data_IF_020310147278
#
_entry.id   IF_020310147278
#
_cell.length_a   1.000
_cell.length_b   1.000
_cell.length_c   1.000
_cell.angle_alpha   90.00
_cell.angle_beta   90.00
_cell.angle_gamma   90.00
#
_symmetry.space_group_name_H-M   'P 1'
#
loop_
_entity.id
_entity.type
_entity.pdbx_description
1 polymer ?
#
# COMPACT_ATOMS: atom_id res chain seq x y z
N UNK A 1 -65.71 -42.18 -31.64
CA UNK A 1 -65.09 -41.85 -30.00
C UNK A 1 -64.87 -40.48 -30.19
N UNK A 2 -64.66 -39.97 -29.02
CA UNK A 2 -64.65 -38.17 -28.75
C UNK A 2 -63.58 -37.75 -28.72
N UNK A 3 -63.31 -36.19 -29.27
CA UNK A 3 -62.10 -35.50 -29.17
C UNK A 3 -61.43 -35.48 -27.77
N UNK A 4 -60.00 -35.45 -27.93
CA UNK A 4 -59.45 -35.20 -26.94
C UNK A 4 -58.37 -33.53 -26.56
N UNK A 5 -59.42 -33.09 -25.88
CA UNK A 5 -59.48 -31.79 -24.75
C UNK A 5 -58.12 -31.14 -25.02
N UNK A 6 -58.18 -29.56 -25.19
CA UNK A 6 -57.60 -28.39 -24.56
C UNK A 6 -57.04 -28.64 -23.21
N UNK A 7 -55.81 -28.16 -22.38
CA UNK A 7 -55.61 -28.07 -21.08
C UNK A 7 -55.35 -26.69 -21.49
N UNK A 8 -56.18 -25.90 -21.04
CA UNK A 8 -56.09 -24.55 -20.22
C UNK A 8 -55.52 -24.95 -18.80
N UNK A 9 -54.37 -24.33 -18.45
CA UNK A 9 -53.86 -24.42 -16.76
C UNK A 9 -53.82 -22.79 -16.14
N UNK A 10 -54.74 -22.30 -15.91
CA UNK A 10 -54.61 -21.12 -15.26
C UNK A 10 -54.18 -21.69 -13.77
N UNK A 11 -53.24 -21.09 -12.92
CA UNK A 11 -53.11 -21.18 -11.89
C UNK A 11 -52.14 -20.25 -10.80
N UNK A 12 -52.28 -18.68 -11.00
CA UNK A 12 -51.83 -18.46 -9.68
C UNK A 12 -50.54 -18.07 -8.80
N UNK A 13 -50.04 -17.09 -8.58
CA UNK A 13 -50.15 -16.04 -7.64
C UNK A 13 -49.16 -16.30 -6.46
N UNK A 14 -48.37 -15.87 -6.47
CA UNK A 14 -47.65 -15.37 -5.03
C UNK A 14 -47.22 -16.47 -4.20
N UNK A 15 -45.41 -16.56 -3.99
CA UNK A 15 -45.22 -16.92 -2.94
C UNK A 15 -43.79 -15.59 -2.02
N UNK A 16 -44.31 -14.64 -1.63
CA UNK A 16 -42.84 -13.92 -1.06
C UNK A 16 -41.93 -14.75 0.03
N UNK A 17 -41.29 -14.99 0.00
CA UNK A 17 -40.28 -15.74 0.82
C UNK A 17 -39.04 -14.16 1.02
N UNK A 18 -39.90 -13.23 1.19
CA UNK A 18 -38.99 -12.45 2.21
C UNK A 18 -37.74 -13.34 2.99
N UNK A 19 -36.95 -13.14 2.75
CA UNK A 19 -35.71 -13.78 3.53
C UNK A 19 -35.44 -12.17 4.66
N UNK A 20 -36.41 -11.77 5.72
CA UNK A 20 -35.94 -11.12 7.03
C UNK A 20 -34.58 -11.61 7.31
N UNK A 21 -33.91 -10.33 6.88
CA UNK A 21 -32.53 -11.18 7.63
C UNK A 21 -32.64 -10.16 8.78
N UNK A 22 -32.84 -10.94 10.11
CA UNK A 22 -32.87 -10.81 11.28
C UNK A 22 -31.55 -9.60 11.64
N UNK A 23 -31.69 -8.82 12.14
CA UNK A 23 -30.04 -7.70 12.58
C UNK A 23 -29.51 -8.17 13.56
N UNK A 24 -28.60 -9.02 13.34
CA UNK A 24 -27.42 -9.45 14.29
C UNK A 24 -27.12 -7.88 14.98
N UNK A 25 -27.96 -7.45 16.03
CA UNK A 25 -27.78 -6.80 16.79
C UNK A 25 -26.33 -7.36 18.20
N UNK A 26 -25.05 -6.92 17.64
CA UNK A 26 -24.06 -7.45 18.49
C UNK A 26 -22.22 -7.00 17.50
N UNK A 27 -22.02 -6.33 16.32
CA UNK A 27 -21.22 -6.17 15.85
C UNK A 27 -21.47 -4.25 15.81
N UNK A 28 -20.35 -3.28 16.20
CA UNK A 28 -20.15 -2.51 15.91
C UNK A 28 -18.97 -2.46 14.60
N UNK A 29 -19.35 -2.92 13.66
CA UNK A 29 -19.00 -2.78 12.20
C UNK A 29 -18.78 -1.49 12.03
N UNK A 30 -17.09 -0.91 12.49
CA UNK A 30 -17.31 0.64 11.82
C UNK A 30 -17.21 0.19 10.40
N UNK A 31 -17.96 0.51 10.09
CA UNK A 31 -18.27 0.99 8.37
C UNK A 31 -18.38 2.34 8.20
N UNK A 32 -16.76 2.12 7.70
CA UNK A 32 -16.66 3.77 7.33
C UNK A 32 -17.34 4.18 6.79
N UNK A 33 -17.54 5.46 6.42
CA UNK A 33 -18.55 6.39 5.86
C UNK A 33 -18.27 5.82 3.79
N UNK A 34 -18.81 5.58 3.17
CA UNK A 34 -18.85 5.13 1.48
C UNK A 34 -18.65 6.35 1.14
N UNK A 35 -17.27 6.18 0.74
CA UNK A 35 -16.59 7.25 -0.62
C UNK A 35 -16.87 7.25 -1.73
N UNK A 36 -17.35 7.74 -2.66
CA UNK A 36 -17.88 7.94 -4.09
C UNK A 36 -16.37 7.45 -4.92
N UNK A 37 -16.66 6.44 -5.73
CA UNK A 37 -15.65 6.00 -6.65
C UNK A 37 -15.40 7.50 -7.71
N UNK A 38 -13.65 7.27 -7.89
CA UNK A 38 -12.79 8.46 -8.47
C UNK A 38 -13.81 8.76 -10.08
N UNK A 39 -14.04 9.84 -10.57
CA UNK A 39 -14.47 9.59 -11.89
C UNK A 39 -13.29 9.32 -12.75
N UNK A 40 -13.10 8.33 -13.51
CA UNK A 40 -12.05 8.07 -14.22
C UNK A 40 -12.33 8.04 -16.15
N UNK A 41 -11.85 8.16 -16.57
CA UNK A 41 -12.17 8.38 -17.90
C UNK A 41 -12.41 6.43 -19.02
N UNK A 42 -13.00 6.04 -19.66
CA UNK A 42 -13.08 4.96 -19.88
C UNK A 42 -11.88 3.47 -20.25
N UNK A 43 -10.99 4.99 -20.69
CA UNK A 43 -9.77 3.88 -20.42
C UNK A 43 -8.71 3.62 -19.62
N UNK A 44 -9.02 4.48 -18.64
CA UNK A 44 -8.26 4.55 -17.91
C UNK A 44 -9.16 3.80 -16.66
N UNK A 45 -9.89 3.84 -16.82
CA UNK A 45 -11.09 2.61 -15.68
C UNK A 45 -11.01 1.26 -16.05
N UNK A 46 -11.30 0.97 -17.43
CA UNK A 46 -10.42 -0.42 -17.98
C UNK A 46 -9.24 -1.01 -17.75
N UNK A 47 -8.35 -0.38 -18.06
CA UNK A 47 -6.66 -0.62 -17.34
C UNK A 47 -6.85 -0.76 -16.32
N UNK A 48 -7.56 0.30 -15.19
CA UNK A 48 -7.37 0.34 -13.60
C UNK A 48 -7.89 -1.29 -13.06
N UNK A 49 -9.36 -1.50 -13.50
CA UNK A 49 -9.59 -2.92 -13.40
C UNK A 49 -9.15 -3.81 -14.17
N UNK A 50 -8.45 -4.07 -14.99
CA UNK A 50 -8.00 -5.00 -15.42
C UNK A 50 -6.37 -5.80 -14.53
N UNK A 51 -5.79 -4.20 -14.30
CA UNK A 51 -4.63 -4.71 -13.05
C UNK A 51 -5.40 -4.90 -12.13
N UNK A 52 -6.26 -4.41 -11.38
CA UNK A 52 -7.04 -4.90 -10.09
C UNK A 52 -7.36 -6.75 -10.02
N UNK A 53 -8.13 -7.09 -11.44
CA UNK A 53 -8.57 -8.46 -11.15
C UNK A 53 -7.58 -9.15 -11.34
N UNK A 54 -6.33 -8.75 -12.26
CA UNK A 54 -5.04 -9.59 -12.71
C UNK A 54 -4.15 -9.73 -10.90
N UNK A 55 -3.92 -9.01 -10.29
CA UNK A 55 -3.40 -8.80 -9.21
C UNK A 55 -3.39 -9.30 -7.82
N UNK A 56 -4.91 -9.24 -7.81
CA UNK A 56 -6.08 -9.68 -6.89
C UNK A 56 -7.22 -10.45 -7.12
N UNK A 57 -6.86 -11.99 -7.45
CA UNK A 57 -7.97 -12.69 -8.50
C UNK A 57 -9.04 -13.22 -7.34
N UNK A 58 -8.43 -12.87 -6.42
CA UNK A 58 -9.37 -13.67 -5.03
C UNK A 58 -10.23 -12.00 -4.82
N UNK A 59 -10.18 -10.86 -5.26
CA UNK A 59 -11.12 -9.99 -4.72
C UNK A 59 -11.78 -9.42 -6.16
N UNK A 60 -13.11 -9.35 -5.76
CA UNK A 60 -14.03 -8.61 -7.02
C UNK A 60 -13.79 -7.21 -6.89
N UNK A 61 -14.16 -5.98 -8.07
CA UNK A 61 -14.23 -5.03 -8.26
C UNK A 61 -14.37 -4.11 -7.11
N UNK A 62 -15.55 -4.51 -6.77
CA UNK A 62 -16.43 -3.74 -6.27
C UNK A 62 -16.43 -4.02 -4.23
N UNK A 63 -15.68 -4.93 -4.12
CA UNK A 63 -15.18 -5.33 -3.09
C UNK A 63 -13.79 -4.43 -2.32
N UNK A 64 -13.31 -3.71 -3.20
CA UNK A 64 -11.95 -2.97 -2.79
C UNK A 64 -12.29 -1.94 -1.84
N UNK A 65 -13.77 -1.57 -1.97
CA UNK A 65 -14.26 -0.07 -0.77
C UNK A 65 -14.75 -0.73 0.31
N UNK A 66 -15.30 -1.71 0.55
CA UNK A 66 -16.21 -2.71 1.52
C UNK A 66 -15.61 -1.94 3.08
N UNK A 67 -14.19 -1.60 3.05
CA UNK A 67 -13.98 -1.66 4.54
C UNK A 67 -14.49 0.13 4.95
N UNK A 68 -14.11 0.80 3.89
CA UNK A 68 -14.46 2.56 4.15
C UNK A 68 -13.63 2.64 4.37
N UNK A 69 -12.25 2.20 4.89
CA UNK A 69 -10.62 3.32 5.59
C UNK A 69 -10.74 4.32 4.49
N UNK A 70 -11.17 4.71 2.93
CA UNK A 70 -10.75 5.58 2.22
C UNK A 70 -11.77 7.07 3.09
N UNK A 71 -12.82 6.65 4.02
CA UNK A 71 -13.62 8.11 4.44
C UNK A 71 -13.46 7.74 5.83
N UNK A 72 -12.29 7.31 6.00
CA UNK A 72 -12.15 7.40 8.11
C UNK A 72 -10.88 8.71 8.04
N UNK A 73 -10.73 8.57 9.01
CA UNK A 73 -9.83 9.22 9.60
C UNK A 73 -8.72 8.57 10.34
N UNK A 74 -8.67 7.54 9.68
CA UNK A 74 -7.41 6.48 10.66
C UNK A 74 -6.48 6.94 10.40
N UNK A 75 -5.86 7.72 9.20
CA UNK A 75 -4.26 8.29 9.43
C UNK A 75 -4.46 9.66 9.91
N UNK A 76 -4.93 10.49 10.93
CA UNK A 76 -5.39 11.18 11.54
C UNK A 76 -5.80 11.31 12.74
N UNK A 77 -5.83 9.76 13.17
CA UNK A 77 -5.84 9.12 14.54
C UNK A 77 -4.52 9.20 15.21
N UNK A 78 -4.43 10.18 16.84
CA UNK A 78 -3.58 10.34 17.35
C UNK A 78 -2.77 8.70 17.56
N UNK A 79 -1.12 8.79 17.42
CA UNK A 79 -0.57 8.03 17.50
C UNK A 79 -0.13 7.83 19.12
N UNK A 80 -0.11 7.04 19.56
CA UNK A 80 0.85 6.09 21.15
C UNK A 80 2.30 6.50 20.92
N UNK A 81 2.44 7.54 21.54
CA UNK A 81 4.04 8.41 22.01
C UNK A 81 4.66 7.44 22.44
N UNK A 82 4.00 6.87 23.53
CA UNK A 82 4.55 6.35 24.63
C UNK A 82 5.66 4.98 24.28
N UNK A 83 5.82 4.58 23.28
CA UNK A 83 6.55 3.68 22.12
C UNK A 83 7.21 4.36 21.01
N UNK A 84 7.87 5.52 21.21
CA UNK A 84 8.49 6.24 20.00
C UNK A 84 9.86 5.33 19.88
N UNK A 85 10.42 4.97 18.58
CA UNK A 85 11.66 4.89 18.11
C UNK A 85 12.53 6.08 18.00
N UNK A 86 13.43 5.66 18.49
CA UNK A 86 14.31 6.89 18.47
C UNK A 86 14.99 7.39 17.12
N UNK A 87 15.32 9.05 17.16
CA UNK A 87 15.55 9.50 15.51
C UNK A 87 16.96 9.86 15.55
N UNK A 88 18.25 9.76 15.06
CA UNK A 88 19.27 10.54 14.99
C UNK A 88 19.25 11.45 13.78
N UNK A 89 19.93 12.66 13.70
CA UNK A 89 20.14 12.92 12.52
C UNK A 89 22.17 12.58 11.89
N UNK A 90 22.17 12.44 10.94
CA UNK A 90 22.85 11.18 10.11
C UNK A 90 24.37 11.61 10.49
N UNK A 91 24.55 13.04 10.16
CA UNK A 91 25.57 14.07 10.74
C UNK A 91 26.69 13.76 12.12
N UNK A 92 25.42 12.86 13.24
CA UNK A 92 25.90 13.37 14.22
C UNK A 92 26.24 11.53 14.90
N UNK A 93 25.86 10.73 13.74
CA UNK A 93 26.23 9.12 13.84
C UNK A 93 27.41 8.94 13.79
N UNK A 94 28.01 8.16 14.03
CA UNK A 94 28.98 7.71 13.32
C UNK A 94 28.91 6.21 13.23
N UNK A 95 29.42 5.43 12.06
CA UNK A 95 29.32 4.87 11.84
C UNK A 95 29.33 3.35 13.15
N UNK A 96 30.47 3.50 13.73
CA UNK A 96 31.00 2.72 14.84
C UNK A 96 29.96 2.48 15.88
N UNK A 97 29.85 3.79 16.19
CA UNK A 97 28.14 3.89 17.10
C UNK A 97 26.84 3.28 16.72
N UNK A 98 26.58 3.24 15.66
CA UNK A 98 25.37 2.47 14.58
C UNK A 98 25.45 1.49 15.05
N UNK A 99 26.78 0.82 15.19
CA UNK A 99 27.01 -0.61 14.81
C UNK A 99 26.87 -1.26 16.29
N UNK A 100 27.61 -0.42 17.45
CA UNK A 100 27.65 -1.01 18.85
C UNK A 100 26.08 -1.02 19.26
N UNK A 101 25.59 0.23 19.22
CA UNK A 101 24.34 0.69 19.81
C UNK A 101 22.78 0.26 19.33
N UNK A 102 22.77 0.06 17.76
CA UNK A 102 21.58 -0.07 17.01
C UNK A 102 21.35 -1.95 16.31
N UNK A 103 22.84 -1.53 15.21
CA UNK A 103 22.99 -2.53 14.23
C UNK A 103 22.97 -4.29 15.26
N UNK A 104 23.99 -4.46 16.06
CA UNK A 104 24.41 -5.09 16.78
C UNK A 104 23.05 -5.60 17.65
N UNK A 105 22.48 -4.65 18.60
CA UNK A 105 21.42 -5.40 19.73
C UNK A 105 20.19 -5.25 18.64
N UNK A 106 20.03 -4.95 17.59
CA UNK A 106 18.90 -5.50 17.03
C UNK A 106 18.04 -4.31 16.95
N UNK A 107 18.26 -2.80 17.57
CA UNK A 107 17.20 -1.48 17.64
C UNK A 107 17.28 -1.05 16.90
N UNK A 108 15.88 -0.87 16.75
CA UNK A 108 15.53 -0.18 16.10
C UNK A 108 15.56 1.65 16.15
N UNK A 109 15.83 2.04 14.88
CA UNK A 109 16.71 3.65 14.92
C UNK A 109 15.94 4.34 13.61
N UNK A 110 15.65 5.72 13.71
CA UNK A 110 15.13 6.21 12.42
C UNK A 110 16.19 7.30 12.38
N UNK A 111 16.97 6.95 11.16
CA UNK A 111 18.57 7.94 10.65
C UNK A 111 17.77 9.15 9.60
N UNK A 112 17.98 10.15 10.49
CA UNK A 112 17.45 11.74 9.56
C UNK A 112 18.66 12.74 8.89
N UNK A 113 18.23 12.99 7.92
CA UNK A 113 18.77 13.81 6.92
C UNK A 113 20.12 13.16 6.35
N UNK A 114 19.85 12.14 5.51
CA UNK A 114 20.74 11.25 4.27
C UNK A 114 20.70 12.01 3.46
N UNK A 115 18.92 12.05 3.19
CA UNK A 115 18.63 12.89 1.47
C UNK A 115 19.13 13.88 1.28
N UNK A 116 19.00 15.17 2.35
CA UNK A 116 19.64 16.52 2.19
C UNK A 116 21.42 16.61 2.44
N UNK A 117 22.02 16.06 3.23
CA UNK A 117 23.01 15.74 3.44
C UNK A 117 23.76 15.36 1.83
N UNK A 118 23.49 13.94 1.61
CA UNK A 118 24.06 13.45 -0.07
C UNK A 118 23.62 14.51 -0.65
N UNK A 119 22.96 14.82 -0.83
CA UNK A 119 22.15 15.63 -2.32
C UNK A 119 20.98 15.07 -2.89
N UNK A 120 20.72 14.39 -2.59
CA UNK A 120 19.69 13.22 -3.45
C UNK A 120 18.81 13.96 -4.31
N UNK A 121 19.25 14.07 -5.41
CA UNK A 121 18.09 14.12 -6.71
C UNK A 121 16.84 13.71 -6.82
N UNK A 122 16.65 12.74 -5.72
CA UNK A 122 14.81 11.84 -5.46
C UNK A 122 14.35 14.08 -4.75
N UNK A 123 15.24 14.03 -3.78
CA UNK A 123 14.50 15.76 -2.84
C UNK A 123 14.07 16.76 -3.71
N UNK A 124 14.49 16.80 -5.29
CA UNK A 124 13.92 17.88 -6.13
C UNK A 124 12.94 17.32 -7.50
N UNK A 125 13.08 16.00 -7.78
CA UNK A 125 13.05 15.60 -8.98
C UNK A 125 11.42 14.47 -8.94
N UNK A 126 11.46 14.18 -7.47
CA UNK A 126 10.43 12.84 -7.23
C UNK A 126 9.03 13.86 -7.40
N UNK A 127 8.58 14.37 -7.66
CA UNK A 127 7.24 15.15 -7.49
C UNK A 127 6.24 14.15 -8.62
N UNK A 128 5.08 14.38 -8.07
CA UNK A 128 3.86 13.92 -8.72
C UNK A 128 3.79 14.83 -10.15
N UNK A 129 4.59 16.38 -10.43
CA UNK A 129 4.01 16.74 -11.49
C UNK A 129 5.29 16.29 -12.53
N UNK A 130 6.55 16.08 -11.70
CA UNK A 130 7.78 15.70 -12.90
C UNK A 130 7.38 14.36 -13.60
N UNK A 131 6.74 13.37 -12.94
CA UNK A 131 6.53 11.75 -13.47
C UNK A 131 5.71 11.67 -14.40
N UNK A 132 4.68 13.11 -14.70
CA UNK A 132 4.08 12.88 -15.90
C UNK A 132 4.22 13.11 -17.27
N UNK A 133 5.37 13.78 -17.39
CA UNK A 133 5.63 14.32 -19.16
C UNK A 133 7.25 13.45 -19.33
N UNK A 134 7.62 12.73 -18.41
CA UNK A 134 8.88 11.67 -18.47
C UNK A 134 8.00 10.91 -19.16
N UNK A 135 8.09 9.70 -20.21
CA UNK A 135 7.54 9.14 -21.32
C UNK A 135 7.45 7.58 -19.83
N UNK A 136 6.19 7.04 -20.02
CA UNK A 136 5.89 5.90 -18.85
C UNK A 136 6.83 4.49 -19.12
N UNK A 137 8.06 4.30 -20.13
CA UNK A 137 8.97 3.14 -20.05
C UNK A 137 10.10 3.78 -19.64
N UNK A 138 10.62 4.45 -18.98
CA UNK A 138 11.54 5.13 -18.98
C UNK A 138 12.25 4.70 -17.40
N UNK A 139 12.14 3.56 -16.84
CA UNK A 139 12.94 3.63 -15.26
C UNK A 139 14.08 3.48 -15.91
N UNK A 140 14.95 4.79 -15.59
CA UNK A 140 16.36 4.73 -15.84
C UNK A 140 17.00 3.32 -14.84
N UNK A 141 17.10 1.84 -15.76
CA UNK A 141 18.06 0.76 -15.62
C UNK A 141 19.20 0.52 -14.59
N UNK A 142 19.88 1.25 -13.54
CA UNK A 142 20.30 1.51 -12.84
C UNK A 142 20.25 2.44 -11.61
N UNK A 143 19.53 2.03 -10.97
CA UNK A 143 19.83 2.14 -9.46
C UNK A 143 19.80 1.01 -8.86
N UNK A 144 21.01 0.58 -9.16
CA UNK A 144 21.74 -0.39 -7.93
C UNK A 144 21.88 0.60 -7.05
N UNK A 145 21.48 0.76 -6.10
CA UNK A 145 21.99 0.95 -4.69
C UNK A 145 22.57 -0.14 -4.14
N UNK A 146 23.90 -0.32 -4.90
CA UNK A 146 24.94 -0.92 -3.98
C UNK A 146 25.75 -0.01 -3.07
N UNK A 147 25.46 -0.68 -1.70
CA UNK A 147 26.22 0.03 -1.02
C UNK A 147 27.47 -1.13 -0.68
N UNK A 148 28.31 0.09 -1.26
CA UNK A 148 30.06 -0.27 -1.27
C UNK A 148 30.52 0.54 0.05
N UNK A 149 30.23 -0.84 0.89
CA UNK A 149 31.32 -0.74 1.81
C UNK A 149 32.16 -0.40 2.05
N UNK A 150 33.07 0.64 1.64
CA UNK A 150 34.67 0.62 1.49
C UNK A 150 35.72 0.31 2.72
N UNK A 151 35.94 -0.58 2.94
CA UNK A 151 36.91 -1.40 3.80
C UNK A 151 38.07 -0.85 3.61
N UNK A 152 38.90 0.49 3.92
CA UNK A 152 40.35 0.61 3.92
C UNK A 152 41.10 -0.20 4.92
N UNK A 153 41.23 -1.28 4.35
CA UNK A 153 42.69 -2.17 4.90
C UNK A 153 44.17 -1.59 4.76
N UNK A 154 44.35 -0.37 5.35
CA UNK A 154 45.87 -0.87 5.01
C UNK A 154 46.79 -1.14 6.44
N UNK A 155 47.25 -2.34 6.05
CA UNK A 155 48.28 -2.89 6.59
C UNK A 155 49.46 -2.85 6.14
N UNK A 156 50.21 -1.67 7.43
CA UNK A 156 51.85 -1.07 6.86
C UNK A 156 52.37 -2.38 7.76
N UNK A 157 53.20 -3.55 6.82
CA UNK A 157 54.06 -4.34 7.75
C UNK A 157 55.70 -3.61 6.68
N UNK A 158 56.13 -2.82 7.57
CA UNK A 158 57.97 -2.71 7.81
C UNK A 158 58.45 -3.93 8.20
N UNK A 159 59.37 -4.69 7.32
CA UNK A 159 60.07 -5.55 7.57
C UNK A 159 61.53 -5.53 7.64
N UNK A 160 62.29 -4.49 8.59
CA UNK A 160 64.08 -4.33 8.89
C UNK A 160 64.20 -5.44 9.00
N UNK A 161 65.70 -6.42 8.66
CA UNK A 161 66.54 -7.02 9.40
C UNK A 161 66.66 -8.22 8.24
#
# INVERSE_FOLDING_TARGET
>A
MAPNHERKGTSDAYDKTARQDKAASGRTTYRHRPVPSPKLSDRVRRIVEDTKRKHRTDMRIEAWHNQGFAGSDICDMPLDESKGIKRELCKDLSVERFIEEYEKPSVPLVIEGIPEYEKWAACENWTLKVRTDTSPYRIPSTASILFTAHSNSRNSTSTHC
#
